data_IF_207153062041
#
_entry.id   IF_207153062041
#
_cell.length_a   1.000
_cell.length_b   1.000
_cell.length_c   1.000
_cell.angle_alpha   90.00
_cell.angle_beta   90.00
_cell.angle_gamma   90.00
#
_symmetry.space_group_name_H-M   'P 1'
#
loop_
_entity.id
_entity.type
_entity.pdbx_description
1 polymer ?
#
# COMPACT_ATOMS: atom_id res chain seq x y z
N UNK A 1 -25.12 13.97 72.93
CA UNK A 1 -23.71 13.29 73.85
C UNK A 1 -22.85 13.55 73.48
N UNK A 2 -21.93 14.56 73.03
CA UNK A 2 -20.91 15.24 73.72
C UNK A 2 -19.73 14.57 73.92
N UNK A 3 -18.68 15.12 72.85
CA UNK A 3 -17.49 16.14 72.97
C UNK A 3 -16.70 15.99 72.01
N UNK A 4 -16.39 16.92 70.80
CA UNK A 4 -14.90 17.69 71.26
C UNK A 4 -13.82 17.41 71.95
N UNK A 5 -12.68 18.00 71.45
CA UNK A 5 -11.64 18.31 71.96
C UNK A 5 -10.75 18.11 70.23
N UNK A 6 -10.62 19.54 69.87
CA UNK A 6 -9.48 20.48 70.21
C UNK A 6 -8.21 20.67 70.29
N UNK A 7 -7.57 21.33 69.16
CA UNK A 7 -6.45 21.61 68.55
C UNK A 7 -5.76 22.14 69.73
N UNK A 8 -4.04 22.32 69.33
CA UNK A 8 -3.15 23.08 69.48
C UNK A 8 -1.80 22.46 68.84
N UNK A 9 -1.58 23.00 68.02
CA UNK A 9 -0.26 22.97 67.81
C UNK A 9 0.51 24.69 67.33
N UNK A 10 2.14 24.58 68.26
CA UNK A 10 2.33 26.24 67.85
C UNK A 10 3.15 26.19 66.56
N UNK A 11 3.16 27.93 66.40
CA UNK A 11 3.84 28.35 65.71
C UNK A 11 5.42 28.41 65.35
N UNK A 12 5.84 28.25 63.97
CA UNK A 12 7.29 28.87 64.07
C UNK A 12 7.60 30.01 63.18
N UNK A 13 8.43 30.69 63.60
CA UNK A 13 8.61 32.26 62.90
C UNK A 13 9.99 31.91 61.54
N UNK A 14 9.34 32.85 60.35
CA UNK A 14 10.10 33.25 59.30
C UNK A 14 10.60 34.28 59.70
N UNK A 15 11.83 33.77 59.42
CA UNK A 15 13.34 34.77 58.97
C UNK A 15 13.14 35.35 57.30
N UNK A 16 12.95 36.39 57.24
CA UNK A 16 12.75 37.23 55.38
C UNK A 16 13.92 37.04 54.99
N UNK A 17 13.98 37.16 53.56
CA UNK A 17 15.33 37.74 52.85
C UNK A 17 14.09 38.10 51.71
N UNK A 18 14.75 39.70 51.70
CA UNK A 18 13.72 40.51 50.66
C UNK A 18 14.56 40.94 49.44
N UNK A 19 13.99 40.27 47.96
CA UNK A 19 14.73 40.47 47.01
C UNK A 19 13.36 41.40 45.98
N UNK A 20 13.53 42.23 45.93
CA UNK A 20 12.75 43.98 45.39
C UNK A 20 12.49 42.88 44.00
N UNK A 21 10.87 42.93 43.72
CA UNK A 21 10.45 43.15 42.76
C UNK A 21 10.23 43.50 41.08
N UNK A 22 10.77 44.47 40.58
CA UNK A 22 10.93 44.79 39.40
C UNK A 22 11.99 43.68 38.05
N UNK A 23 12.49 43.36 38.68
CA UNK A 23 13.70 42.87 37.91
C UNK A 23 13.87 41.49 37.63
N UNK A 24 12.49 40.49 38.34
CA UNK A 24 12.51 38.92 38.41
C UNK A 24 11.51 38.99 37.06
N UNK A 25 10.67 40.05 36.55
CA UNK A 25 9.42 39.93 35.36
C UNK A 25 10.23 39.91 34.37
N UNK A 26 11.33 41.30 33.81
CA UNK A 26 11.98 41.60 32.57
C UNK A 26 12.49 40.17 32.36
N UNK A 27 13.84 39.48 33.51
CA UNK A 27 14.54 38.48 33.16
C UNK A 27 13.32 36.99 32.44
N UNK A 28 12.36 36.95 33.43
CA UNK A 28 11.05 35.94 33.05
C UNK A 28 10.69 35.93 31.37
N UNK A 29 10.52 37.08 30.99
CA UNK A 29 9.87 37.58 30.03
C UNK A 29 10.77 37.19 28.81
N UNK A 30 11.80 37.73 28.89
CA UNK A 30 12.91 36.86 27.79
C UNK A 30 13.11 35.73 27.87
N UNK A 31 13.38 34.78 28.95
CA UNK A 31 13.23 33.50 28.73
C UNK A 31 12.42 32.81 27.84
N UNK A 32 11.11 32.92 28.26
CA UNK A 32 9.47 32.64 27.63
C UNK A 32 9.49 32.69 26.27
N UNK A 33 9.60 33.84 25.65
CA UNK A 33 9.90 34.45 23.61
C UNK A 33 11.12 33.50 23.60
N UNK A 34 12.12 33.58 23.90
CA UNK A 34 13.81 33.15 23.57
C UNK A 34 13.54 31.41 23.17
N UNK A 35 12.34 30.74 24.27
CA UNK A 35 12.19 29.28 24.05
C UNK A 35 11.14 28.77 23.26
N UNK A 36 9.93 29.70 22.89
CA UNK A 36 9.15 29.98 21.83
C UNK A 36 9.56 29.96 20.31
N UNK A 37 10.64 31.23 20.29
CA UNK A 37 11.25 30.75 19.14
C UNK A 37 12.31 29.75 18.87
N UNK A 38 12.77 29.57 19.87
CA UNK A 38 13.75 28.02 19.47
C UNK A 38 12.92 27.08 19.49
N UNK A 39 11.61 26.83 20.29
CA UNK A 39 11.05 25.48 19.33
C UNK A 39 10.24 25.45 18.11
N UNK A 40 9.96 26.52 17.97
CA UNK A 40 9.69 26.59 16.28
C UNK A 40 10.69 26.74 15.18
N UNK A 41 12.00 26.96 15.75
CA UNK A 41 13.51 26.89 14.57
C UNK A 41 14.25 25.27 14.93
N UNK A 42 13.67 24.25 15.37
CA UNK A 42 14.10 22.69 15.53
C UNK A 42 13.36 22.20 14.24
N UNK A 43 14.20 21.95 13.21
CA UNK A 43 13.72 20.71 12.34
C UNK A 43 12.83 19.80 13.27
N UNK A 44 11.53 19.20 13.55
CA UNK A 44 11.27 17.82 14.07
C UNK A 44 11.78 16.81 13.41
N UNK A 45 12.85 16.46 14.24
CA UNK A 45 13.08 15.06 13.46
C UNK A 45 12.45 14.30 13.23
N UNK A 46 12.14 13.59 12.28
CA UNK A 46 11.17 12.71 12.71
C UNK A 46 11.42 11.53 13.84
N UNK A 47 10.35 10.90 14.88
CA UNK A 47 10.79 10.49 15.90
C UNK A 47 11.37 9.15 15.24
N UNK A 48 12.19 8.30 16.13
CA UNK A 48 13.08 7.39 15.58
C UNK A 48 11.77 6.15 15.58
N UNK A 49 11.45 5.62 14.21
CA UNK A 49 10.85 4.99 14.08
C UNK A 49 11.38 3.16 14.86
N UNK A 50 10.58 2.88 15.66
CA UNK A 50 11.27 1.26 16.19
C UNK A 50 11.88 0.52 14.50
N UNK A 51 12.78 0.40 13.71
CA UNK A 51 13.58 -0.90 14.25
C UNK A 51 13.03 -1.34 12.66
N UNK A 52 12.08 -1.36 11.80
CA UNK A 52 12.31 -1.65 10.26
C UNK A 52 13.06 -0.21 9.39
N UNK A 53 13.87 -0.46 8.76
CA UNK A 53 14.78 0.16 8.03
C UNK A 53 13.97 -0.10 6.04
N UNK A 54 13.07 0.87 6.07
CA UNK A 54 12.28 1.55 4.89
C UNK A 54 13.15 1.08 3.82
N UNK A 55 13.00 0.54 2.53
CA UNK A 55 13.76 -0.22 1.75
C UNK A 55 13.52 1.32 0.60
N UNK A 56 14.71 1.72 -0.07
CA UNK A 56 14.97 2.25 -0.78
C UNK A 56 13.74 2.06 -2.38
N UNK A 57 13.68 2.85 -2.92
CA UNK A 57 12.96 2.26 -4.47
C UNK A 57 13.82 1.70 -5.29
N UNK A 58 15.63 1.79 -5.17
CA UNK A 58 16.33 1.27 -6.01
C UNK A 58 16.50 -0.06 -5.36
N UNK A 59 16.37 -0.58 -4.34
CA UNK A 59 16.54 -1.90 -3.41
C UNK A 59 15.17 -2.36 -3.81
N UNK A 60 13.98 -2.19 -3.50
CA UNK A 60 12.65 -2.32 -4.01
C UNK A 60 12.88 -2.97 -5.36
N UNK A 61 13.34 -2.24 -6.43
CA UNK A 61 13.92 -2.95 -7.87
C UNK A 61 14.47 -3.65 -8.39
N UNK A 62 15.61 -3.88 -7.15
CA UNK A 62 16.49 -4.97 -7.36
C UNK A 62 15.74 -6.46 -6.89
N UNK A 63 14.60 -6.00 -6.15
CA UNK A 63 13.90 -7.16 -5.44
C UNK A 63 12.55 -7.48 -6.39
N UNK A 64 12.11 -6.56 -6.80
CA UNK A 64 11.10 -6.42 -8.31
C UNK A 64 11.83 -6.69 -9.00
N UNK A 65 11.76 -7.95 -9.69
CA UNK A 65 12.27 -8.37 -11.34
C UNK A 65 11.02 -9.06 -12.09
N UNK A 66 11.12 -8.72 -12.78
CA UNK A 66 10.35 -9.43 -14.24
C UNK A 66 10.50 -11.10 -13.89
N UNK A 67 9.73 -11.96 -14.34
CA UNK A 67 10.50 -13.15 -14.26
C UNK A 67 9.50 -13.77 -15.54
N UNK A 68 10.12 -15.20 -16.03
CA UNK A 68 9.69 -15.51 -16.98
C UNK A 68 8.32 -16.65 -17.12
N UNK A 69 7.89 -16.14 -15.61
CA UNK A 69 6.16 -16.96 -15.56
C UNK A 69 5.37 -15.77 -15.67
N UNK A 70 5.62 -14.13 -15.26
CA UNK A 70 4.91 -12.96 -15.17
C UNK A 70 3.93 -12.86 -16.74
N UNK A 71 2.45 -12.51 -16.83
CA UNK A 71 1.96 -11.98 -17.02
C UNK A 71 2.50 -10.44 -18.14
N UNK A 72 3.03 -10.22 -18.58
CA UNK A 72 3.33 -8.36 -18.97
C UNK A 72 2.10 -7.88 -19.93
N UNK A 73 1.79 -6.83 -19.60
CA UNK A 73 0.49 -6.10 -20.43
C UNK A 73 1.82 -5.26 -20.69
N UNK A 74 1.48 -4.60 -22.45
CA UNK A 74 1.87 -3.90 -23.25
C UNK A 74 3.15 -3.97 -23.67
N UNK A 75 4.42 -3.12 -24.44
CA UNK A 75 5.70 -4.17 -24.61
C UNK A 75 6.95 -4.35 -23.19
N UNK A 76 7.27 -5.83 -23.78
CA UNK A 76 8.02 -6.30 -22.87
C UNK A 76 9.37 -5.39 -22.37
N UNK A 77 10.05 -4.26 -23.92
CA UNK A 77 10.91 -3.66 -23.63
C UNK A 77 10.73 -2.16 -22.85
N UNK A 78 9.51 -2.05 -22.54
CA UNK A 78 9.41 -0.57 -22.37
C UNK A 78 10.15 -0.06 -21.05
N UNK A 79 10.49 1.36 -21.09
CA UNK A 79 11.60 2.11 -19.85
C UNK A 79 11.45 1.81 -18.49
N UNK A 80 9.86 1.93 -18.55
CA UNK A 80 9.26 1.65 -16.88
C UNK A 80 8.36 0.57 -16.70
N UNK A 81 8.47 -0.15 -15.45
CA UNK A 81 7.80 -1.33 -15.36
C UNK A 81 7.17 -1.16 -13.76
N UNK A 82 5.99 -1.09 -14.07
CA UNK A 82 4.95 -0.98 -13.22
C UNK A 82 4.20 -2.33 -12.79
N UNK A 83 4.74 -2.44 -11.29
CA UNK A 83 4.23 -3.58 -10.19
C UNK A 83 2.95 -3.26 -10.20
N UNK A 84 1.40 -3.79 -9.94
CA UNK A 84 0.50 -3.87 -9.62
C UNK A 84 0.38 -5.43 -8.46
N UNK A 85 0.54 -4.98 -6.97
CA UNK A 85 0.18 -6.08 -6.22
C UNK A 85 -1.52 -5.93 -5.92
N UNK A 86 -2.40 -6.50 -6.48
CA UNK A 86 -3.56 -6.82 -6.62
C UNK A 86 -4.53 -7.77 -5.44
N UNK A 87 -5.67 -7.66 -5.91
CA UNK A 87 -6.39 -8.79 -4.85
C UNK A 87 -8.22 -7.88 -5.34
N UNK A 88 -8.49 -9.72 -5.96
CA UNK A 88 -9.51 -9.71 -7.33
C UNK A 88 -10.66 -9.09 -6.06
N UNK A 89 -10.75 -9.35 -4.79
CA UNK A 89 -12.37 -8.98 -3.99
C UNK A 89 -12.25 -7.63 -3.46
N UNK A 90 -10.59 -7.02 -3.41
CA UNK A 90 -10.26 -5.66 -2.74
C UNK A 90 -11.31 -5.04 -3.49
N UNK A 91 -12.27 -4.62 -2.98
CA UNK A 91 -13.17 -2.88 -3.14
C UNK A 91 -12.31 -1.61 -3.67
N UNK A 92 -11.06 -1.80 -3.42
CA UNK A 92 -9.93 -0.43 -3.92
C UNK A 92 -9.58 -0.88 -5.04
N UNK A 93 -9.21 -2.62 -5.25
CA UNK A 93 -8.48 -2.69 -6.58
C UNK A 93 -9.77 -2.66 -7.65
N UNK A 94 -10.65 -2.95 -7.09
CA UNK A 94 -11.91 -2.75 -8.43
C UNK A 94 -12.11 -0.83 -8.90
N UNK A 95 -11.96 -0.33 -7.58
CA UNK A 95 -11.87 1.08 -7.74
C UNK A 95 -10.84 1.66 -9.06
N UNK A 96 -9.50 0.92 -8.64
CA UNK A 96 -8.78 1.96 -9.19
C UNK A 96 -8.94 1.26 -10.72
N UNK A 97 -8.85 0.04 -10.95
CA UNK A 97 -9.50 -0.93 -12.27
C UNK A 97 -10.86 0.22 -13.02
N UNK A 98 -11.64 0.40 -12.29
CA UNK A 98 -12.24 1.15 -12.84
C UNK A 98 -12.26 2.86 -12.76
N UNK A 99 -11.60 3.66 -12.25
CA UNK A 99 -11.32 4.92 -12.28
C UNK A 99 -10.18 5.45 -12.85
N UNK A 100 -8.72 4.64 -12.96
CA UNK A 100 -7.46 4.91 -13.48
C UNK A 100 -7.22 3.94 -14.05
N UNK A 101 -7.24 2.82 -14.18
CA UNK A 101 -6.58 1.46 -15.20
C UNK A 101 -6.51 2.18 -16.31
N UNK A 102 -8.21 2.15 -17.18
CA UNK A 102 -7.64 2.56 -18.58
C UNK A 102 -6.85 4.01 -18.86
N UNK A 103 -6.88 5.21 -17.86
CA UNK A 103 -6.10 6.12 -18.50
C UNK A 103 -4.68 5.72 -18.52
N UNK A 104 -4.20 4.74 -17.51
CA UNK A 104 -2.74 4.17 -17.31
C UNK A 104 -2.72 3.32 -18.69
N UNK A 105 -3.74 2.54 -19.17
CA UNK A 105 -3.11 1.83 -20.36
C UNK A 105 -3.37 2.53 -21.83
N UNK A 106 -4.11 3.71 -21.85
CA UNK A 106 -4.18 4.25 -23.08
C UNK A 106 -3.00 5.22 -23.25
N UNK A 107 -3.07 6.08 -22.05
CA UNK A 107 -1.55 6.79 -21.81
C UNK A 107 -0.16 6.32 -22.26
N UNK A 108 0.03 5.01 -21.56
CA UNK A 108 1.42 4.55 -21.32
C UNK A 108 2.10 2.99 -21.83
N UNK A 109 0.68 2.24 -21.51
CA UNK A 109 1.06 0.73 -22.20
C UNK A 109 1.19 0.61 -23.60
N UNK A 110 -0.60 1.23 -24.33
CA UNK A 110 -0.32 1.30 -25.91
C UNK A 110 0.11 2.14 -26.14
N UNK A 111 1.25 3.02 -25.34
CA UNK A 111 2.50 3.88 -26.30
C UNK A 111 3.84 3.17 -26.14
N UNK A 112 3.82 2.27 -25.59
CA UNK A 112 5.08 1.31 -25.55
C UNK A 112 5.60 1.65 -24.18
N UNK A 113 5.67 3.13 -23.30
CA UNK A 113 6.70 3.44 -22.47
C UNK A 113 6.13 2.74 -20.79
N UNK A 114 4.99 2.31 -20.69
CA UNK A 114 4.91 1.52 -19.20
C UNK A 114 4.53 0.00 -19.86
N UNK A 115 5.09 -1.44 -19.07
CA UNK A 115 5.05 -2.60 -19.05
C UNK A 115 4.52 -2.39 -17.62
N UNK A 116 3.06 -3.17 -17.61
CA UNK A 116 2.43 -3.49 -16.60
C UNK A 116 2.69 -5.12 -16.18
N UNK A 117 2.54 -5.29 -15.03
CA UNK A 117 3.00 -7.14 -14.56
C UNK A 117 2.27 -7.04 -13.10
N UNK A 118 1.29 -7.98 -12.94
CA UNK A 118 0.10 -8.09 -12.00
C UNK A 118 1.09 -9.20 -10.80
N UNK A 119 0.76 -8.91 -9.72
CA UNK A 119 1.63 -9.60 -8.35
C UNK A 119 0.15 -9.79 -7.20
N UNK A 120 -0.17 -11.06 -7.82
CA UNK A 120 -1.09 -11.55 -6.18
C UNK A 120 -0.76 -11.83 -5.07
N UNK A 121 -1.88 -10.32 -4.08
CA UNK A 121 -1.80 -10.48 -2.81
C UNK A 121 -2.88 -10.51 -2.22
N UNK A 122 -3.68 -11.55 -2.35
CA UNK A 122 -4.89 -12.11 -1.70
C UNK A 122 -4.97 -12.14 0.02
N UNK A 123 -5.84 -11.24 0.34
CA UNK A 123 -5.94 -11.04 1.66
C UNK A 123 -6.78 -12.18 2.41
N UNK A 124 -6.64 -12.95 2.31
CA UNK A 124 -7.71 -14.32 2.83
C UNK A 124 -8.14 -14.29 4.14
N UNK A 125 -7.75 -13.45 4.89
CA UNK A 125 -8.32 -13.48 6.08
C UNK A 125 -9.39 -12.91 6.35
N UNK A 126 -9.77 -11.53 5.46
CA UNK A 126 -10.75 -10.38 5.16
C UNK A 126 -11.63 -10.89 4.15
N UNK A 127 -10.94 -11.74 2.64
CA UNK A 127 -11.35 -11.84 1.37
C UNK A 127 -11.20 -12.99 0.96
N UNK A 128 -11.78 -14.05 1.11
CA UNK A 128 -12.53 -15.56 1.53
C UNK A 128 -12.10 -15.91 -0.58
N UNK A 129 -12.46 -15.30 -1.07
CA UNK A 129 -12.63 -15.33 -2.64
C UNK A 129 -11.20 -14.89 -3.65
N UNK A 130 -10.51 -14.06 -2.55
CA UNK A 130 -9.20 -13.56 -3.58
C UNK A 130 -8.26 -14.84 -4.15
N UNK A 131 -8.10 -15.60 -3.47
CA UNK A 131 -7.32 -17.01 -3.15
C UNK A 131 -7.61 -17.70 -5.15
N UNK A 132 -8.88 -18.08 -4.70
CA UNK A 132 -9.60 -18.58 -5.74
C UNK A 132 -9.39 -17.71 -7.44
N UNK A 133 -10.02 -16.39 -7.34
CA UNK A 133 -9.72 -15.39 -7.99
C UNK A 133 -8.63 -15.48 -8.77
N UNK A 134 -7.82 -15.11 -8.04
CA UNK A 134 -6.09 -15.41 -8.45
C UNK A 134 -5.73 -16.38 -9.25
N UNK A 135 -5.92 -17.72 -8.14
CA UNK A 135 -5.62 -19.42 -9.12
C UNK A 135 -6.51 -19.24 -10.46
N UNK A 136 -7.45 -19.33 -10.34
CA UNK A 136 -8.40 -18.45 -11.90
C UNK A 136 -7.72 -17.61 -12.97
N UNK A 137 -7.34 -16.43 -12.51
CA UNK A 137 -6.23 -15.55 -13.13
C UNK A 137 -5.25 -16.21 -13.94
N UNK A 138 -4.60 -17.18 -13.13
CA UNK A 138 -3.23 -17.97 -13.47
C UNK A 138 -3.90 -19.01 -14.69
N UNK A 139 -4.39 -19.94 -14.52
CA UNK A 139 -5.30 -20.44 -15.36
C UNK A 139 -5.80 -19.84 -16.67
N UNK A 140 -6.19 -18.83 -16.50
CA UNK A 140 -6.55 -18.27 -18.25
C UNK A 140 -5.28 -17.74 -18.65
N UNK A 141 -4.20 -17.22 -17.53
CA UNK A 141 -2.83 -16.61 -18.13
C UNK A 141 -1.89 -17.87 -18.81
N UNK A 142 -2.40 -19.51 -18.49
CA UNK A 142 -1.66 -20.58 -18.91
C UNK A 142 -2.05 -20.60 -20.73
N UNK A 143 -3.79 -20.02 -20.86
CA UNK A 143 -4.05 -20.28 -22.19
C UNK A 143 -4.25 -19.12 -23.18
N UNK A 144 -3.07 -17.52 -22.36
CA UNK A 144 -2.40 -16.91 -22.85
C UNK A 144 -3.97 -15.72 -22.54
N UNK A 145 -4.38 -15.92 -21.92
CA UNK A 145 -5.59 -14.78 -21.63
C UNK A 145 -5.75 -14.07 -20.45
N UNK A 146 -4.78 -13.92 -19.35
CA UNK A 146 -4.46 -13.30 -18.29
C UNK A 146 -4.91 -12.15 -18.46
N UNK A 147 -4.67 -11.15 -19.01
CA UNK A 147 -5.47 -9.96 -19.00
C UNK A 147 -6.47 -9.35 -19.08
N UNK A 148 -7.22 -10.53 -19.94
CA UNK A 148 -8.58 -10.20 -20.67
C UNK A 148 -9.19 -11.03 -19.15
N UNK A 149 -8.93 -12.45 -18.61
CA UNK A 149 -9.51 -12.44 -17.53
C UNK A 149 -9.22 -11.90 -16.28
N UNK A 150 -8.37 -10.90 -16.22
CA UNK A 150 -8.50 -9.97 -15.33
C UNK A 150 -9.37 -8.75 -15.23
N UNK A 151 -9.53 -8.28 -16.41
CA UNK A 151 -10.82 -7.15 -16.61
C UNK A 151 -11.42 -8.04 -16.54
N UNK A 152 -12.32 -8.73 -16.92
CA UNK A 152 -13.67 -9.54 -16.70
C UNK A 152 -13.54 -9.84 -15.27
N UNK A 153 -12.78 -9.88 -14.37
CA UNK A 153 -13.00 -10.30 -12.98
C UNK A 153 -13.55 -9.41 -12.50
N UNK A 154 -13.21 -8.07 -12.92
CA UNK A 154 -13.71 -6.25 -12.03
C UNK A 154 -15.48 -6.63 -12.73
N UNK A 155 -15.34 -6.95 -14.21
CA UNK A 155 -16.64 -6.32 -14.15
C UNK A 155 -17.74 -7.70 -14.13
N UNK A 156 -17.47 -8.72 -13.40
CA UNK A 156 -18.52 -9.83 -12.74
C UNK A 156 -19.28 -9.21 -11.38
N UNK A 157 -20.36 -9.52 -11.73
CA UNK A 157 -21.46 -8.84 -10.37
C UNK A 157 -21.04 -10.05 -8.80
N UNK A 158 -19.53 -10.95 -9.16
CA UNK A 158 -19.56 -11.73 -7.88
C UNK A 158 -18.32 -12.97 -8.14
N UNK A 159 -17.85 -13.22 -7.15
CA UNK A 159 -16.26 -14.23 -7.52
C UNK A 159 -16.63 -15.60 -6.88
N UNK A 160 -17.90 -15.67 -6.90
CA UNK A 160 -18.02 -17.30 -6.77
C UNK A 160 -17.50 -17.63 -7.88
N UNK A 161 -17.76 -19.29 -7.70
CA UNK A 161 -16.91 -20.55 -8.69
C UNK A 161 -17.63 -20.35 -9.97
N UNK A 162 -18.91 -20.94 -9.77
CA UNK A 162 -19.74 -20.27 -10.81
C UNK A 162 -19.20 -19.08 -12.05
N UNK A 163 -19.19 -17.99 -11.39
CA UNK A 163 -18.73 -16.79 -11.98
C UNK A 163 -17.46 -16.54 -12.83
N UNK A 164 -16.62 -17.14 -11.85
CA UNK A 164 -15.14 -17.42 -12.10
C UNK A 164 -15.62 -18.13 -13.45
N UNK A 165 -15.74 -19.28 -13.45
CA UNK A 165 -16.25 -20.44 -14.52
C UNK A 165 -16.46 -19.29 -15.85
N UNK A 166 -17.96 -18.35 -15.33
CA UNK A 166 -18.19 -17.91 -16.88
C UNK A 166 -17.49 -16.64 -17.05
N UNK A 167 -16.76 -15.99 -16.80
CA UNK A 167 -15.53 -15.26 -16.95
C UNK A 167 -14.75 -15.64 -18.13
N UNK A 168 -14.13 -17.33 -17.91
CA UNK A 168 -13.24 -17.79 -18.47
C UNK A 168 -14.03 -18.42 -20.01
N UNK A 169 -15.63 -18.83 -19.80
CA UNK A 169 -16.33 -19.08 -20.94
C UNK A 169 -16.48 -17.61 -21.61
N UNK A 170 -16.42 -16.78 -21.51
CA UNK A 170 -16.89 -15.60 -22.08
C UNK A 170 -15.34 -14.69 -22.94
N UNK A 171 -14.53 -14.43 -22.30
CA UNK A 171 -13.15 -14.94 -22.89
C UNK A 171 -12.96 -15.94 -23.83
N UNK A 172 -13.41 -17.00 -23.77
CA UNK A 172 -13.09 -18.14 -24.47
C UNK A 172 -12.23 -19.20 -24.79
N UNK A 173 -12.00 -19.19 -23.19
CA UNK A 173 -10.93 -20.17 -22.67
C UNK A 173 -11.03 -21.51 -23.45
N UNK A 174 -10.71 -22.32 -23.09
CA UNK A 174 -10.92 -24.14 -23.30
C UNK A 174 -11.07 -24.34 -22.15
N UNK A 175 -12.65 -24.94 -21.50
CA UNK A 175 -13.35 -24.85 -20.18
C UNK A 175 -12.56 -26.08 -19.53
N UNK A 176 -12.15 -27.24 -20.87
CA UNK A 176 -11.58 -28.32 -19.90
C UNK A 176 -10.12 -28.89 -19.40
N UNK A 177 -9.60 -27.33 -20.11
CA UNK A 177 -8.39 -27.30 -19.77
C UNK A 177 -8.51 -26.30 -18.61
N UNK A 178 -8.99 -25.31 -18.46
CA UNK A 178 -9.29 -24.57 -17.26
C UNK A 178 -9.76 -24.90 -16.22
N UNK A 179 -10.80 -25.81 -16.14
CA UNK A 179 -11.38 -26.84 -14.91
C UNK A 179 -10.13 -27.60 -14.50
N UNK A 180 -9.56 -28.14 -14.98
CA UNK A 180 -8.43 -29.11 -14.52
C UNK A 180 -7.51 -28.64 -14.02
N UNK A 181 -7.51 -27.67 -14.50
CA UNK A 181 -5.79 -26.45 -13.71
C UNK A 181 -6.44 -25.57 -12.52
N UNK A 182 -7.87 -25.70 -12.87
CA UNK A 182 -8.62 -25.03 -11.16
C UNK A 182 -8.30 -26.34 -9.82
N UNK A 183 -9.00 -27.47 -10.69
CA UNK A 183 -8.72 -28.86 -9.55
C UNK A 183 -7.55 -29.04 -9.12
N UNK A 184 -6.93 -28.67 -9.74
CA UNK A 184 -5.31 -29.50 -9.42
C UNK A 184 -4.94 -28.22 -8.47
N UNK A 185 -5.32 -26.96 -8.44
CA UNK A 185 -4.31 -26.20 -7.54
C UNK A 185 -3.43 -25.55 -8.26
N UNK A 186 -2.87 -25.73 -9.75
CA UNK A 186 -1.84 -25.55 -10.61
C UNK A 186 -1.09 -24.66 -9.92
N UNK A 187 -1.39 -23.76 -9.30
CA UNK A 187 -0.92 -22.35 -9.55
C UNK A 187 -1.26 -21.65 -7.91
N UNK A 188 -1.29 -22.39 -7.11
CA UNK A 188 -1.80 -22.48 -5.37
C UNK A 188 -0.17 -21.74 -5.52
N UNK A 189 1.07 -22.56 -5.44
CA UNK A 189 2.41 -21.54 -5.26
C UNK A 189 2.47 -20.70 -5.88
N UNK A 190 2.37 -20.19 -6.87
CA UNK A 190 2.70 -18.87 -7.78
C UNK A 190 1.98 -18.02 -6.87
N UNK A 191 0.56 -18.17 -6.50
CA UNK A 191 -0.22 -17.23 -5.93
C UNK A 191 0.42 -16.81 -4.16
N UNK A 192 1.19 -18.23 -3.67
CA UNK A 192 1.70 -17.89 -2.55
C UNK A 192 3.14 -17.25 -2.84
N UNK A 193 4.13 -17.62 -3.90
CA UNK A 193 5.13 -16.78 -4.02
C UNK A 193 4.95 -15.12 -4.32
N UNK A 194 3.77 -14.92 -5.04
CA UNK A 194 4.10 -13.21 -5.35
C UNK A 194 3.37 -12.78 -3.54
N UNK A 195 2.49 -13.18 -3.06
CA UNK A 195 2.18 -12.73 -1.49
C UNK A 195 3.42 -12.20 -1.13
N UNK A 196 4.39 -13.65 -0.85
CA UNK A 196 5.61 -13.73 -0.20
C UNK A 196 6.33 -12.30 -0.34
N UNK A 197 6.90 -12.13 -1.97
CA UNK A 197 7.01 -11.18 -2.77
C UNK A 197 6.58 -10.15 -2.21
N UNK A 198 5.65 -9.54 -2.20
CA UNK A 198 4.85 -8.21 -1.44
C UNK A 198 5.01 -8.55 -0.17
N UNK A 199 4.99 -9.27 0.82
CA UNK A 199 5.50 -8.90 2.17
C UNK A 199 7.14 -8.69 2.27
N UNK A 200 8.12 -8.78 1.52
CA UNK A 200 9.50 -9.01 1.26
C UNK A 200 9.54 -7.20 0.93
N UNK A 201 8.90 -7.02 0.27
CA UNK A 201 8.95 -5.12 -0.38
C UNK A 201 7.80 -4.76 0.74
N UNK A 202 7.12 -4.13 1.44
CA UNK A 202 6.47 -4.17 2.54
C UNK A 202 4.94 -3.94 1.82
N UNK A 203 4.84 -4.66 1.05
CA UNK A 203 2.81 -4.57 1.00
C UNK A 203 2.42 -4.61 1.93
N UNK A 204 1.20 -4.12 2.82
CA UNK A 204 0.63 -4.32 3.74
C UNK A 204 -0.73 -4.23 3.54
N UNK A 205 -1.61 -4.15 2.55
CA UNK A 205 -2.59 -3.78 1.76
C UNK A 205 -2.74 -3.33 -0.08
N UNK A 206 -3.89 -3.72 -0.41
CA UNK A 206 -3.87 -4.05 -2.01
C UNK A 206 -5.06 -2.33 -2.51
N UNK A 207 -5.06 -1.98 -3.62
CA UNK A 207 -3.72 -2.15 -4.47
C UNK A 207 -2.45 -1.74 -3.53
N UNK A 208 -0.98 -1.87 -3.86
CA UNK A 208 -0.10 -1.24 -3.75
C UNK A 208 0.52 -1.59 -5.01
N UNK A 209 1.05 -0.15 -5.69
CA UNK A 209 1.68 -0.30 -6.91
C UNK A 209 3.57 0.15 -6.53
N UNK A 210 4.16 -0.52 -7.32
CA UNK A 210 5.56 0.00 -7.95
C UNK A 210 5.93 0.43 -9.10
N UNK A 211 6.47 1.80 -9.38
CA UNK A 211 6.99 2.62 -10.74
C UNK A 211 8.44 2.34 -10.53
N UNK A 212 8.98 1.20 -11.02
CA UNK A 212 10.20 1.32 -11.07
C UNK A 212 10.83 1.20 -9.60
N UNK A 213 10.28 0.81 -8.86
CA UNK A 213 10.35 0.63 -7.03
C UNK A 213 9.85 1.83 -6.37
N UNK A 214 9.40 2.78 -6.84
CA UNK A 214 8.93 3.63 -6.39
C UNK A 214 7.51 3.59 -5.96
N UNK A 215 6.71 3.49 -4.54
CA UNK A 215 5.59 2.96 -4.59
C UNK A 215 4.45 4.03 -4.14
N UNK A 216 3.59 3.15 -4.95
CA UNK A 216 2.22 4.91 -4.81
C UNK A 216 1.13 3.08 -3.91
N UNK A 217 0.47 3.79 -3.07
CA UNK A 217 -0.54 2.98 -1.95
C UNK A 217 -1.66 3.39 -2.18
N UNK A 218 -2.79 2.44 -2.04
CA UNK A 218 -3.92 2.46 -2.57
C UNK A 218 -4.73 3.20 -3.72
N UNK A 219 -6.31 2.98 -4.29
CA UNK A 219 -6.63 3.39 -4.96
C UNK A 219 -6.92 4.80 -5.20
N UNK A 220 -5.73 5.49 -6.04
CA UNK A 220 -5.43 6.58 -6.33
C UNK A 220 -5.96 7.06 -7.82
N UNK A 221 -6.27 8.66 -8.06
CA UNK A 221 -6.94 8.60 -9.54
C UNK A 221 -5.74 9.19 -10.40
N UNK A 222 -5.92 8.24 -11.31
CA UNK A 222 -4.69 8.84 -12.25
C UNK A 222 -3.95 9.69 -12.16
N UNK A 223 -4.24 11.12 -12.03
CA UNK A 223 -3.38 12.32 -11.97
C UNK A 223 -2.29 12.07 -10.41
N UNK A 224 -2.32 11.32 -9.80
CA UNK A 224 -1.10 10.82 -8.45
C UNK A 224 -0.17 9.61 -9.36
N UNK A 225 -0.51 8.69 -10.52
CA UNK A 225 0.20 7.80 -11.19
C UNK A 225 1.02 8.57 -12.07
N UNK A 226 0.47 9.66 -13.31
CA UNK A 226 1.15 10.35 -14.08
C UNK A 226 2.54 11.01 -13.83
N UNK A 227 2.76 11.71 -12.57
CA UNK A 227 3.83 12.19 -12.82
C UNK A 227 5.27 11.70 -11.94
N UNK A 228 4.81 10.71 -11.24
CA UNK A 228 5.44 8.90 -11.49
C UNK A 228 5.82 8.86 -12.28
N UNK A 229 4.89 8.15 -13.05
CA UNK A 229 5.51 7.68 -14.52
C UNK A 229 6.86 8.69 -15.47
N UNK A 230 5.60 9.72 -15.52
CA UNK A 230 6.46 11.03 -16.37
C UNK A 230 8.11 11.20 -15.67
N UNK A 231 8.40 11.04 -14.54
CA UNK A 231 9.50 11.50 -13.59
C UNK A 231 10.58 9.59 -14.34
N UNK A 232 10.01 8.73 -14.07
CA UNK A 232 10.88 7.83 -14.60
C UNK A 232 11.31 7.49 -16.49
N UNK A 233 10.27 8.16 -16.73
CA UNK A 233 10.42 8.23 -17.95
C UNK A 233 11.84 9.43 -18.95
N UNK A 234 11.94 9.77 -17.90
CA UNK A 234 13.41 10.82 -18.13
C UNK A 234 14.61 10.65 -18.21
#
# INVERSE_FOLDING_TARGET
MTEETQETKQEVKKAGFSISTPVAIIVAGLFIAGAVIYANKTPQQPAPNGGQQQLSAKEVQKILTVRDDDYILGNPDAPVTFFEFGDFECPFCAKFHAEAWQDIVANYVDTGKVRVIWRHFPLNSIHPLAQPAAEASECAGEQGKFWEYHDGVYETPSLTASALISVGQDIGLDMNAFQACLEAGTYSQKVADDFDLGRKVNVTGTPTFFINGNPIIGALPFSDFEPVIEQELR
#
